data_IF_556418692570
#
_entry.id   IF_556418692570
#
_cell.length_a   1.000
_cell.length_b   1.000
_cell.length_c   1.000
_cell.angle_alpha   90.00
_cell.angle_beta   90.00
_cell.angle_gamma   90.00
#
_symmetry.space_group_name_H-M   'P 1'
#
loop_
_entity.id
_entity.type
_entity.pdbx_description
1 polymer ?
#
# COMPACT_ATOMS: atom_id res chain seq x y z
N UNK A 1 -8.81 9.54 13.57
CA UNK A 1 -10.15 9.12 12.89
C UNK A 1 -10.75 9.39 11.80
N UNK A 2 -9.21 9.35 10.57
CA UNK A 2 -9.83 9.80 9.21
C UNK A 2 -10.34 8.51 8.28
N UNK A 3 -9.74 7.38 8.81
CA UNK A 3 -10.30 5.74 7.99
C UNK A 3 -10.26 4.91 8.86
N UNK A 4 -11.47 3.82 8.53
CA UNK A 4 -11.36 3.05 9.97
C UNK A 4 -10.89 1.68 9.06
N UNK A 5 -10.70 1.56 7.30
CA UNK A 5 -9.98 0.38 6.87
C UNK A 5 -8.32 0.78 6.29
N UNK A 6 -7.88 -0.49 6.29
CA UNK A 6 -6.73 -0.17 5.56
C UNK A 6 -6.73 0.43 4.14
N UNK A 7 -7.49 -0.17 3.27
CA UNK A 7 -7.69 0.51 2.44
C UNK A 7 -8.34 2.10 2.31
N UNK A 8 -9.10 2.32 3.13
CA UNK A 8 -8.81 4.07 3.74
C UNK A 8 -7.67 4.50 4.14
N UNK A 9 -6.76 3.96 4.86
CA UNK A 9 -5.53 4.43 5.18
C UNK A 9 -4.59 4.47 3.91
N UNK A 10 -4.80 3.27 2.83
CA UNK A 10 -3.72 3.18 1.49
C UNK A 10 -4.22 4.74 0.97
N UNK A 11 -5.45 4.86 0.22
CA UNK A 11 -6.28 6.01 -0.67
C UNK A 11 -5.60 7.44 0.05
N UNK A 12 -5.99 7.26 1.65
CA UNK A 12 -5.56 9.04 2.62
C UNK A 12 -4.13 9.16 1.83
N UNK A 13 -3.26 8.09 2.36
CA UNK A 13 -1.82 8.08 2.17
C UNK A 13 -1.09 8.67 0.32
N UNK A 14 -2.21 7.75 -0.24
CA UNK A 14 -1.70 8.07 -1.81
C UNK A 14 -2.40 9.89 -2.31
N UNK A 15 -3.15 10.34 -1.21
CA UNK A 15 -4.32 11.14 -2.02
C UNK A 15 -5.31 10.60 -3.28
N UNK A 16 -5.46 9.76 -3.57
CA UNK A 16 -6.29 9.22 -4.83
C UNK A 16 -6.46 7.99 -4.31
N UNK A 17 -7.29 7.41 -5.12
CA UNK A 17 -7.37 5.40 -5.89
C UNK A 17 -6.44 5.72 -6.18
N UNK A 18 -5.52 4.01 -5.92
CA UNK A 18 -3.94 3.45 -6.07
C UNK A 18 -4.82 2.44 -7.56
N UNK A 19 -3.84 2.72 -8.45
CA UNK A 19 -4.06 1.33 -9.65
C UNK A 19 -3.62 -0.03 -8.82
N UNK A 20 -3.71 -0.93 -9.82
CA UNK A 20 -3.19 -2.37 -9.62
C UNK A 20 -1.87 -2.21 -10.29
N UNK A 21 -1.27 -3.18 -9.47
CA UNK A 21 1.19 -2.91 -8.68
C UNK A 21 1.61 -1.66 -8.36
N UNK A 22 0.51 -0.98 -7.73
CA UNK A 22 1.15 0.42 -7.21
C UNK A 22 1.18 -0.45 -5.98
N UNK A 23 2.33 0.49 -5.06
CA UNK A 23 3.25 0.30 -3.94
C UNK A 23 2.97 1.56 -3.22
N UNK A 24 2.82 1.24 -1.94
CA UNK A 24 2.62 2.44 -1.07
C UNK A 24 3.95 1.48 0.24
N UNK A 25 4.70 2.50 0.74
CA UNK A 25 5.46 2.45 2.34
C UNK A 25 4.35 3.03 3.45
N UNK A 26 3.92 2.16 4.85
CA UNK A 26 3.37 2.76 5.80
C UNK A 26 3.80 2.31 6.57
N UNK A 27 4.86 3.20 7.65
CA UNK A 27 5.37 2.20 8.97
C UNK A 27 6.18 1.05 8.57
N UNK A 28 7.04 1.27 7.80
CA UNK A 28 8.11 0.10 7.44
C UNK A 28 6.88 -1.22 7.00
N UNK A 29 6.01 -1.54 6.89
CA UNK A 29 5.30 -2.11 5.99
C UNK A 29 5.16 -1.41 4.89
N UNK A 30 5.36 -2.74 3.63
CA UNK A 30 4.95 -2.52 2.03
C UNK A 30 3.82 -2.94 1.60
N UNK A 31 2.86 -1.98 1.12
CA UNK A 31 1.22 -2.38 0.60
C UNK A 31 1.28 -2.15 -1.27
N UNK A 32 1.01 -3.42 -1.52
CA UNK A 32 1.03 -4.10 -2.80
C UNK A 32 -0.43 -3.64 -3.60
N UNK A 33 -0.44 -2.91 -4.03
CA UNK A 33 -2.30 -2.92 -4.79
C UNK A 33 -2.31 -4.46 -5.90
N UNK A 34 -3.06 -5.41 -5.16
CA UNK A 34 -2.88 -6.43 -6.47
C UNK A 34 -4.61 -6.66 -7.27
N UNK A 35 -5.78 -5.63 -6.80
CA UNK A 35 -7.06 -5.40 -7.12
C UNK A 35 -7.89 -4.12 -6.41
N UNK A 36 -7.86 -3.38 -7.27
CA UNK A 36 -8.82 -2.33 -6.99
C UNK A 36 -9.25 -1.77 -7.94
N UNK A 37 -10.71 -0.61 -8.46
CA UNK A 37 -11.76 -0.54 -9.15
C UNK A 37 -11.78 1.30 -8.44
N UNK A 38 -12.67 1.38 -9.79
CA UNK A 38 -12.85 3.04 -9.53
C UNK A 38 -13.39 3.43 -8.46
N UNK A 39 -13.40 3.12 -7.47
CA UNK A 39 -14.36 3.15 -6.12
C UNK A 39 -13.56 2.81 -4.68
N UNK A 40 -12.91 1.45 -4.62
CA UNK A 40 -12.29 1.26 -3.83
C UNK A 40 -11.17 0.08 -4.27
N UNK A 41 -10.06 0.12 -3.05
CA UNK A 41 -9.44 -1.20 -3.03
C UNK A 41 -9.88 -2.24 -2.74
N UNK A 42 -9.48 -3.34 -3.49
CA UNK A 42 -10.08 -4.75 -2.83
C UNK A 42 -9.36 -5.87 -1.83
N UNK A 43 -7.90 -5.75 -2.57
CA UNK A 43 -6.88 -6.65 -2.38
C UNK A 43 -5.58 -6.14 -2.16
N UNK A 44 -4.81 -6.14 -0.94
CA UNK A 44 -3.74 -5.36 -0.92
C UNK A 44 -2.80 -6.64 -0.55
N UNK A 45 -1.89 -6.83 -0.90
CA UNK A 45 -0.63 -7.69 -0.67
C UNK A 45 0.21 -6.90 0.73
N UNK A 46 0.45 -7.30 1.82
CA UNK A 46 1.42 -6.60 3.12
C UNK A 46 2.24 -7.62 3.46
N UNK A 47 3.25 -7.09 3.31
CA UNK A 47 5.09 -7.40 3.63
C UNK A 47 5.69 -6.43 4.35
N UNK A 48 6.51 -6.97 5.83
CA UNK A 48 7.36 -6.33 5.94
C UNK A 48 8.82 -5.63 4.79
N UNK A 49 8.90 -4.60 4.63
CA UNK A 49 10.24 -4.11 4.12
C UNK A 49 10.97 -4.79 4.59
N UNK A 50 11.30 -5.79 4.29
CA UNK A 50 12.98 -6.50 4.60
C UNK A 50 13.87 -5.43 3.50
N UNK A 51 14.54 -4.72 3.85
CA UNK A 51 16.10 -3.95 3.06
C UNK A 51 16.49 -5.08 3.00
N UNK A 52 16.63 -6.26 2.12
CA UNK A 52 17.34 -7.15 1.04
C UNK A 52 18.96 -6.00 1.70
N UNK A 53 19.69 -6.20 2.29
CA UNK A 53 21.29 -5.14 2.25
C UNK A 53 21.80 -5.57 1.38
N UNK A 54 21.31 -5.47 -0.03
CA UNK A 54 21.96 -5.50 -1.70
C UNK A 54 22.49 -4.37 -2.05
N UNK A 55 22.39 -2.85 -0.75
CA UNK A 55 22.89 -1.68 -1.02
C UNK A 55 24.03 -1.70 -0.34
N UNK A 56 24.69 -2.68 -0.01
CA UNK A 56 26.18 -2.92 0.90
C UNK A 56 27.17 -3.90 -0.09
N UNK A 57 27.21 -3.44 -1.03
CA UNK A 57 28.06 -4.33 -2.11
C UNK A 57 28.97 -3.52 -3.14
#
# INVERSE_FOLDING_TARGET
DDYDTVGGLVIHTLGRLPKRNETVQIDGLRFQVLRADSRRVHTLLVDPQRDLGLAEA
#
